data_IF_859028466309
#
_entry.id   IF_859028466309
#
_cell.length_a   1.000
_cell.length_b   1.000
_cell.length_c   1.000
_cell.angle_alpha   90.00
_cell.angle_beta   90.00
_cell.angle_gamma   90.00
#
_symmetry.space_group_name_H-M   'P 1'
#
loop_
_entity.id
_entity.type
_entity.pdbx_description
1 polymer ?
#
# COMPACT_ATOMS: atom_id res chain seq x y z
N UNK A 1 -8.87 -36.31 -26.65
CA UNK A 1 -9.67 -34.90 -26.54
C UNK A 1 -10.86 -35.23 -25.60
N UNK A 2 -10.73 -34.26 -24.41
CA UNK A 2 -11.23 -34.07 -23.59
C UNK A 2 -12.71 -32.95 -23.63
N UNK A 3 -13.54 -33.46 -23.52
CA UNK A 3 -15.18 -32.73 -24.33
C UNK A 3 -15.07 -31.27 -23.18
N UNK A 4 -14.72 -30.21 -23.83
CA UNK A 4 -15.39 -28.89 -23.01
C UNK A 4 -16.37 -28.94 -22.24
N UNK A 5 -17.53 -29.32 -23.35
CA UNK A 5 -19.10 -29.74 -22.93
C UNK A 5 -19.56 -30.92 -21.53
N UNK A 6 -18.25 -31.33 -20.99
CA UNK A 6 -18.65 -31.97 -19.76
C UNK A 6 -18.91 -31.60 -18.91
N UNK A 7 -18.41 -30.29 -18.48
CA UNK A 7 -18.38 -29.45 -17.02
C UNK A 7 -19.68 -28.34 -17.14
N UNK A 8 -19.78 -28.03 -18.49
CA UNK A 8 -21.17 -27.62 -18.24
C UNK A 8 -22.49 -28.51 -17.91
N UNK A 9 -22.47 -29.64 -18.99
CA UNK A 9 -23.65 -30.82 -18.28
C UNK A 9 -23.67 -30.97 -17.36
N UNK A 10 -22.23 -30.86 -16.12
CA UNK A 10 -22.04 -31.03 -14.55
C UNK A 10 -22.81 -30.36 -13.83
N UNK A 11 -23.29 -28.94 -14.73
CA UNK A 11 -23.57 -28.29 -13.31
C UNK A 11 -25.31 -27.81 -13.17
N UNK A 12 -26.18 -28.66 -13.97
CA UNK A 12 -27.76 -29.30 -13.55
C UNK A 12 -28.32 -27.90 -13.78
N UNK A 13 -28.41 -26.80 -14.37
CA UNK A 13 -29.02 -25.40 -14.53
C UNK A 13 -29.45 -24.76 -15.02
N UNK A 14 -29.53 -25.00 -16.35
CA UNK A 14 -29.54 -23.90 -17.90
C UNK A 14 -29.99 -24.77 -18.57
N UNK A 15 -31.13 -25.34 -19.03
CA UNK A 15 -32.00 -25.75 -20.31
C UNK A 15 -32.11 -24.85 -21.47
N UNK A 16 -31.55 -24.62 -22.42
CA UNK A 16 -31.70 -23.74 -23.62
C UNK A 16 -33.22 -23.37 -23.57
N UNK A 17 -34.44 -23.80 -23.38
CA UNK A 17 -35.76 -23.55 -23.46
C UNK A 17 -36.04 -21.98 -22.81
N UNK A 18 -35.26 -21.53 -21.94
CA UNK A 18 -34.97 -20.53 -20.62
C UNK A 18 -33.92 -19.36 -21.41
N UNK A 19 -33.45 -19.67 -22.81
CA UNK A 19 -32.85 -18.96 -23.78
C UNK A 19 -33.84 -18.55 -24.73
N UNK A 20 -34.52 -19.04 -25.07
CA UNK A 20 -35.52 -18.52 -26.58
C UNK A 20 -36.32 -18.45 -25.60
N UNK A 21 -37.13 -18.59 -24.45
CA UNK A 21 -38.19 -17.55 -24.03
C UNK A 21 -37.90 -16.29 -23.77
N UNK A 22 -36.72 -16.28 -23.24
CA UNK A 22 -35.99 -14.37 -22.85
C UNK A 22 -36.09 -13.87 -24.06
N UNK A 23 -35.75 -14.09 -25.27
CA UNK A 23 -35.30 -13.80 -26.74
C UNK A 23 -37.07 -13.29 -26.77
N UNK A 24 -38.18 -14.14 -26.67
CA UNK A 24 -39.59 -14.42 -27.30
C UNK A 24 -39.73 -13.00 -26.59
N UNK A 25 -39.66 -12.66 -25.15
CA UNK A 25 -40.25 -11.78 -24.12
C UNK A 25 -39.68 -10.31 -24.67
N UNK A 26 -38.23 -10.19 -24.97
CA UNK A 26 -37.56 -9.01 -25.86
C UNK A 26 -38.24 -8.74 -27.07
N UNK A 27 -39.24 -9.19 -27.22
CA UNK A 27 -39.79 -9.22 -29.10
C UNK A 27 -38.53 -8.69 -30.15
N UNK A 28 -37.49 -9.33 -30.05
CA UNK A 28 -36.47 -9.29 -31.32
C UNK A 28 -36.75 -10.13 -32.65
N UNK A 29 -38.24 -9.23 -33.10
CA UNK A 29 -38.50 -9.39 -34.19
C UNK A 29 -37.27 -9.68 -35.31
N UNK A 30 -36.71 -10.45 -36.16
CA UNK A 30 -35.72 -10.83 -37.21
C UNK A 30 -36.51 -10.19 -38.31
N UNK A 31 -35.70 -9.06 -38.74
CA UNK A 31 -35.99 -8.27 -40.22
C UNK A 31 -34.84 -7.43 -39.73
N UNK A 32 -33.68 -7.25 -39.67
CA UNK A 32 -32.62 -6.80 -40.11
C UNK A 32 -31.44 -8.04 -40.73
N UNK A 33 -31.36 -7.88 -42.18
CA UNK A 33 -29.94 -8.50 -42.83
C UNK A 33 -28.61 -8.41 -42.43
N UNK A 34 -28.67 -9.27 -41.38
CA UNK A 34 -27.21 -9.41 -40.43
C UNK A 34 -26.13 -9.62 -41.57
N UNK A 35 -25.54 -8.26 -41.78
CA UNK A 35 -23.74 -8.54 -41.98
C UNK A 35 -23.35 -9.03 -40.61
N UNK A 36 -23.23 -10.41 -40.61
CA UNK A 36 -22.64 -10.92 -39.46
C UNK A 36 -21.17 -10.09 -38.95
N UNK A 37 -21.51 -9.46 -38.17
CA UNK A 37 -19.97 -8.72 -37.80
C UNK A 37 -20.06 -10.72 -36.35
N UNK A 38 -19.20 -11.50 -36.93
CA UNK A 38 -18.58 -12.65 -36.20
C UNK A 38 -17.89 -11.38 -34.63
N UNK A 39 -18.85 -11.48 -33.88
CA UNK A 39 -18.22 -11.49 -32.72
C UNK A 39 -17.77 -12.48 -31.56
N UNK A 40 -16.57 -12.42 -32.18
CA UNK A 40 -15.64 -13.96 -31.71
C UNK A 40 -16.15 -14.21 -30.79
N UNK A 41 -17.35 -15.06 -30.50
CA UNK A 41 -17.73 -15.26 -29.10
C UNK A 41 -16.41 -16.82 -28.38
N UNK A 42 -15.97 -17.15 -28.94
CA UNK A 42 -14.63 -17.38 -28.39
C UNK A 42 -13.58 -16.52 -27.68
N UNK A 43 -13.20 -15.69 -28.60
CA UNK A 43 -12.56 -14.47 -28.19
C UNK A 43 -12.84 -13.86 -26.56
N UNK A 44 -14.45 -13.70 -26.74
CA UNK A 44 -14.39 -13.03 -25.57
C UNK A 44 -15.12 -14.23 -24.39
N UNK A 45 -15.44 -15.25 -24.40
CA UNK A 45 -15.81 -16.60 -23.34
C UNK A 45 -14.31 -16.65 -22.97
N UNK A 46 -12.57 -16.83 -24.02
CA UNK A 46 -11.43 -16.87 -23.36
C UNK A 46 -11.36 -15.55 -22.19
N UNK A 47 -11.67 -14.34 -22.98
CA UNK A 47 -11.71 -12.88 -22.05
C UNK A 47 -12.51 -13.22 -20.89
N UNK A 48 -13.24 -13.53 -20.78
CA UNK A 48 -14.12 -14.27 -19.49
C UNK A 48 -13.60 -14.77 -18.71
N UNK A 49 -13.08 -15.76 -19.40
CA UNK A 49 -12.24 -17.43 -18.39
C UNK A 49 -11.02 -16.69 -18.20
N UNK A 50 -10.54 -15.94 -18.48
CA UNK A 50 -9.01 -15.13 -18.08
C UNK A 50 -9.12 -14.34 -17.09
N UNK A 51 -10.19 -13.48 -17.15
CA UNK A 51 -10.40 -12.58 -16.24
C UNK A 51 -11.10 -13.35 -15.22
N UNK A 52 -12.08 -14.38 -15.04
CA UNK A 52 -12.15 -15.42 -14.29
C UNK A 52 -11.24 -15.37 -13.39
N UNK A 53 -9.80 -16.58 -14.43
CA UNK A 53 -9.21 -17.12 -12.99
C UNK A 53 -8.27 -16.15 -12.85
N UNK A 54 -8.17 -14.83 -13.66
CA UNK A 54 -7.33 -13.24 -12.82
C UNK A 54 -7.94 -12.58 -11.91
N UNK A 55 -8.83 -12.89 -11.27
CA UNK A 55 -10.12 -12.45 -10.58
C UNK A 55 -9.45 -13.58 -9.24
N UNK A 56 -9.72 -14.74 -9.72
CA UNK A 56 -9.63 -16.12 -8.96
C UNK A 56 -8.35 -16.32 -8.57
N UNK A 57 -7.03 -16.19 -9.38
CA UNK A 57 -5.74 -15.86 -8.85
C UNK A 57 -5.43 -15.04 -7.77
N UNK A 58 -5.74 -13.73 -7.81
CA UNK A 58 -5.79 -12.63 -7.23
C UNK A 58 -6.34 -12.73 -5.59
N UNK A 59 -7.39 -13.19 -5.52
CA UNK A 59 -8.12 -13.94 -4.28
C UNK A 59 -7.15 -15.43 -3.63
N UNK A 60 -6.72 -16.35 -4.56
CA UNK A 60 -6.24 -17.50 -4.01
C UNK A 60 -4.52 -16.83 -3.64
N UNK A 61 -4.25 -15.72 -4.47
CA UNK A 61 -2.74 -15.57 -3.84
C UNK A 61 -2.51 -15.40 -2.44
N UNK A 62 -2.87 -14.12 -2.29
CA UNK A 62 -3.11 -14.01 -0.87
C UNK A 62 -3.85 -14.85 0.20
N UNK A 63 -4.82 -15.91 0.00
CA UNK A 63 -5.19 -16.67 0.74
C UNK A 63 -3.95 -17.73 1.03
N UNK A 64 -3.12 -17.56 0.36
CA UNK A 64 -1.85 -18.70 0.09
C UNK A 64 -0.89 -17.96 1.16
N UNK A 65 -0.65 -16.50 1.12
CA UNK A 65 0.03 -16.07 1.91
C UNK A 65 1.20 -15.28 0.93
N UNK A 66 1.05 -15.43 -0.33
CA UNK A 66 1.84 -15.32 -1.47
C UNK A 66 2.06 -13.29 -1.62
N UNK A 67 0.94 -12.56 -0.90
CA UNK A 67 1.71 -11.26 -0.96
C UNK A 67 1.00 -10.68 0.44
N UNK A 68 1.09 -11.84 1.64
CA UNK A 68 1.74 -11.19 3.07
C UNK A 68 1.91 -10.41 3.83
N UNK A 69 1.95 -10.10 4.87
CA UNK A 69 2.64 -9.19 5.64
C UNK A 69 4.25 -9.44 5.05
N UNK A 70 4.45 -10.53 5.38
CA UNK A 70 5.63 -10.87 5.74
C UNK A 70 6.33 -10.89 4.12
N UNK A 71 6.24 -10.88 3.03
CA UNK A 71 6.48 -10.49 1.86
C UNK A 71 7.05 -9.18 1.46
N UNK A 72 6.50 -8.21 2.42
CA UNK A 72 6.55 -6.88 2.78
C UNK A 72 7.19 -6.17 3.53
N UNK A 73 8.01 -7.14 4.21
CA UNK A 73 8.72 -6.12 5.46
C UNK A 73 10.14 -6.18 5.38
N UNK A 74 10.71 -5.40 5.93
CA UNK A 74 11.81 -4.20 6.08
C UNK A 74 11.92 -4.33 7.24
N UNK A 75 13.62 -5.22 7.62
CA UNK A 75 14.28 -5.61 8.77
C UNK A 75 15.44 -4.58 9.00
N UNK A 76 16.17 -4.11 9.81
CA UNK A 76 17.23 -3.31 10.31
C UNK A 76 18.50 -3.74 9.61
N UNK A 77 18.27 -5.18 10.48
CA UNK A 77 19.65 -6.41 10.56
C UNK A 77 18.54 -7.50 9.27
N UNK A 78 19.46 -8.24 8.27
CA UNK A 78 19.08 -9.27 7.91
C UNK A 78 19.04 -10.48 8.62
N UNK A 79 18.16 -10.95 8.75
CA UNK A 79 17.92 -12.48 10.02
C UNK A 79 19.50 -13.42 9.65
N UNK A 80 19.92 -13.33 8.25
CA UNK A 80 21.45 -14.08 8.32
C UNK A 80 22.49 -13.36 9.26
N UNK A 81 22.62 -12.58 10.02
CA UNK A 81 23.83 -11.84 10.14
C UNK A 81 23.47 -12.04 12.30
N UNK A 82 24.06 -13.26 12.62
CA UNK A 82 24.66 -13.02 14.15
C UNK A 82 25.19 -11.95 14.79
N UNK A 83 24.92 -11.59 15.53
CA UNK A 83 25.81 -10.46 16.48
C UNK A 83 26.55 -11.02 16.70
N UNK A 84 27.45 -11.04 16.26
CA UNK A 84 29.30 -11.69 16.87
C UNK A 84 29.92 -10.73 17.71
N UNK A 85 29.46 -10.43 18.71
CA UNK A 85 30.59 -9.14 19.59
C UNK A 85 31.61 -10.51 19.93
N UNK A 86 32.93 -10.62 18.47
CA UNK A 86 34.03 -11.21 19.35
C UNK A 86 35.09 -10.12 20.58
N UNK A 87 34.75 -10.00 21.25
CA UNK A 87 35.72 -9.24 22.23
C UNK A 87 35.53 -9.45 23.50
N UNK A 88 36.19 -10.55 24.45
CA UNK A 88 36.81 -9.81 25.92
C UNK A 88 36.24 -10.44 27.22
N UNK A 89 35.88 -11.46 27.78
CA UNK A 89 36.21 -11.03 29.60
C UNK A 89 35.96 -9.92 30.12
N UNK A 90 34.20 -10.27 30.37
CA UNK A 90 33.75 -9.80 31.75
C UNK A 90 32.55 -10.54 31.46
N UNK A 91 32.29 -11.55 33.29
CA UNK A 91 30.98 -12.18 33.17
C UNK A 91 30.32 -11.19 33.74
N UNK A 92 29.01 -10.09 32.95
CA UNK A 92 28.29 -9.90 33.36
C UNK A 92 27.21 -10.38 32.06
N UNK A 93 25.67 -10.60 32.71
CA UNK A 93 24.85 -10.79 31.58
C UNK A 93 24.55 -10.09 30.31
N UNK A 94 24.51 -10.82 28.74
CA UNK A 94 24.57 -10.71 28.01
C UNK A 94 23.36 -9.72 27.28
N UNK A 95 24.42 -8.42 27.21
CA UNK A 95 23.54 -7.09 26.62
C UNK A 95 22.18 -7.89 25.56
N UNK A 96 21.15 -7.72 25.55
CA UNK A 96 19.97 -8.15 25.04
C UNK A 96 20.26 -7.18 24.01
N UNK A 97 20.90 -7.89 22.69
CA UNK A 97 20.84 -7.60 21.57
C UNK A 97 19.38 -7.00 21.09
N UNK A 98 19.44 -5.53 20.90
CA UNK A 98 18.58 -4.67 20.26
C UNK A 98 17.45 -5.48 19.54
N UNK A 99 16.41 -5.95 19.57
CA UNK A 99 15.17 -6.74 18.30
C UNK A 99 15.76 -5.78 17.27
N UNK A 100 15.78 -6.24 16.16
CA UNK A 100 15.67 -5.17 14.76
C UNK A 100 14.76 -4.80 14.74
N UNK A 101 14.43 -3.38 14.48
CA UNK A 101 13.36 -2.76 13.75
C UNK A 101 12.61 -2.63 12.36
N UNK A 102 11.61 -2.94 12.69
CA UNK A 102 10.44 -3.63 11.43
C UNK A 102 9.54 -2.40 10.92
N UNK A 103 9.83 -2.38 9.53
CA UNK A 103 8.96 -1.55 8.82
C UNK A 103 8.54 -2.49 7.48
N UNK A 104 7.49 -1.63 6.85
CA UNK A 104 6.56 -2.07 6.28
C UNK A 104 6.86 -1.46 5.28
N UNK A 105 7.04 -2.06 3.75
CA UNK A 105 7.23 -1.80 2.40
C UNK A 105 6.10 -0.72 2.01
N UNK A 106 6.40 0.03 1.36
CA UNK A 106 5.19 1.20 1.05
C UNK A 106 5.06 1.23 -0.61
N UNK A 107 5.88 0.74 -1.35
CA UNK A 107 5.38 0.95 -2.58
C UNK A 107 6.96 0.09 -3.45
N UNK A 108 6.93 -1.15 -2.76
CA UNK A 108 7.58 -2.67 -3.74
C UNK A 108 7.15 -3.84 -2.72
N UNK A 109 7.76 -4.77 -3.53
CA UNK A 109 7.82 -5.84 -2.74
C UNK A 109 9.27 -6.56 -2.67
N UNK A 110 9.41 -7.29 -1.98
CA UNK A 110 11.14 -7.66 -1.42
C UNK A 110 11.92 -7.67 -3.23
N UNK A 111 11.72 -8.33 -4.41
CA UNK A 111 12.15 -8.64 -5.52
C UNK A 111 12.40 -7.10 -6.46
N UNK A 112 11.68 -6.37 -5.86
CA UNK A 112 11.49 -4.92 -6.62
C UNK A 112 12.62 -3.76 -6.15
N UNK A 113 13.00 -3.09 -7.28
CA UNK A 113 13.99 -1.79 -6.90
C UNK A 113 13.60 -0.74 -5.81
N UNK A 114 12.40 -0.45 -5.80
CA UNK A 114 11.45 0.20 -4.54
C UNK A 114 11.99 -0.29 -2.98
N UNK A 115 11.43 -1.50 -3.13
CA UNK A 115 11.73 -2.10 -1.77
C UNK A 115 13.36 -2.04 -1.58
N UNK A 116 14.07 -2.68 -2.56
CA UNK A 116 15.42 -2.92 -2.05
C UNK A 116 16.37 -1.32 -1.78
N UNK A 117 15.87 -0.72 -2.44
CA UNK A 117 16.62 0.90 -2.03
C UNK A 117 15.94 1.32 -0.90
N UNK A 118 14.57 1.30 -0.23
CA UNK A 118 14.25 1.92 0.85
C UNK A 118 14.80 1.01 1.88
N UNK A 119 14.95 0.14 1.88
CA UNK A 119 15.67 -0.90 2.86
C UNK A 119 17.16 -0.74 3.13
N UNK A 120 17.95 -0.34 2.14
CA UNK A 120 19.17 0.50 2.31
C UNK A 120 19.20 1.47 2.83
N UNK A 121 18.32 2.28 2.09
CA UNK A 121 18.57 3.33 2.94
C UNK A 121 17.96 3.91 4.50
N UNK A 122 16.98 2.84 4.81
CA UNK A 122 16.75 2.83 6.45
C UNK A 122 17.69 2.19 6.94
N UNK A 123 18.39 1.28 6.34
CA UNK A 123 19.81 0.53 7.29
C UNK A 123 20.57 1.75 7.51
N UNK A 124 20.60 2.21 6.51
CA UNK A 124 21.78 3.63 6.31
C UNK A 124 21.73 4.89 7.42
N UNK A 125 20.16 4.92 7.42
CA UNK A 125 19.84 5.87 8.34
C UNK A 125 19.97 5.05 9.78
N UNK A 126 19.68 4.36 9.96
CA UNK A 126 19.94 3.61 11.08
C UNK A 126 21.20 3.40 11.97
N UNK A 127 21.93 3.42 11.38
CA UNK A 127 23.61 3.14 11.14
C UNK A 127 23.99 4.65 11.56
N UNK A 128 23.82 5.37 10.70
CA UNK A 128 24.19 6.63 10.33
C UNK A 128 23.77 7.70 11.66
N UNK A 129 23.00 7.79 11.93
CA UNK A 129 22.02 8.19 12.81
C UNK A 129 22.67 7.73 14.43
N UNK A 130 22.79 6.21 14.42
CA UNK A 130 23.60 5.40 15.94
C UNK A 130 24.87 6.13 16.04
N UNK A 131 25.84 6.42 14.95
CA UNK A 131 27.16 6.77 14.71
C UNK A 131 27.56 7.67 14.67
N UNK A 132 26.80 9.27 14.46
CA UNK A 132 26.65 10.48 14.15
C UNK A 132 25.90 11.18 14.73
N UNK A 133 26.77 12.75 15.35
CA UNK A 133 25.72 13.84 16.08
C UNK A 133 25.18 14.45 14.96
N UNK A 134 23.88 14.41 14.96
CA UNK A 134 23.37 15.41 14.43
C UNK A 134 23.30 16.68 14.78
N UNK A 135 23.60 17.31 14.08
CA UNK A 135 23.72 19.49 14.33
C UNK A 135 22.82 19.96 13.84
N UNK A 136 22.12 20.71 14.46
CA UNK A 136 21.14 21.97 13.57
C UNK A 136 21.44 22.76 12.96
N UNK A 137 22.95 22.56 12.44
CA UNK A 137 23.66 23.63 11.02
C UNK A 137 23.29 23.02 9.60
N UNK A 138 22.57 24.18 9.26
CA UNK A 138 22.01 23.93 7.99
C UNK A 138 22.73 24.69 7.18
N UNK A 139 23.98 25.33 7.08
CA UNK A 139 25.05 26.16 6.52
C UNK A 139 25.40 25.84 5.30
N UNK A 140 25.49 24.33 5.36
CA UNK A 140 25.42 23.17 4.32
C UNK A 140 24.90 22.88 2.93
N UNK A 141 23.45 23.64 3.20
CA UNK A 141 22.34 23.65 2.51
C UNK A 141 21.98 24.91 1.92
N UNK A 142 23.17 26.43 2.51
CA UNK A 142 23.34 27.15 1.62
C UNK A 142 23.47 27.48 -0.06
N UNK A 143 24.46 25.93 -0.66
CA UNK A 143 24.54 26.23 -1.72
C UNK A 143 23.98 25.27 -2.91
N UNK A 144 22.43 24.61 -2.12
CA UNK A 144 21.77 23.74 -3.00
C UNK A 144 20.78 24.57 -3.27
N UNK A 145 19.89 24.32 -4.93
CA UNK A 145 18.43 24.62 -4.84
C UNK A 145 17.67 24.11 -4.04
N UNK A 146 16.34 24.75 -4.43
CA UNK A 146 15.11 25.04 -3.58
C UNK A 146 14.57 23.58 -3.61
N UNK A 147 14.56 22.68 -4.81
CA UNK A 147 14.64 21.19 -4.77
C UNK A 147 15.09 20.14 -4.16
N UNK A 148 16.64 20.14 -4.09
CA UNK A 148 17.61 20.00 -3.20
C UNK A 148 16.96 19.87 -1.86
N UNK A 149 16.92 21.08 -1.55
CA UNK A 149 16.61 21.50 0.12
C UNK A 149 15.40 20.41 0.28
N UNK A 150 14.28 20.84 -0.33
CA UNK A 150 13.12 19.93 -0.28
C UNK A 150 13.35 18.94 -0.45
N UNK A 151 13.80 17.97 -1.09
CA UNK A 151 14.27 16.32 -0.97
C UNK A 151 14.69 16.35 0.37
N UNK A 152 15.89 17.08 0.94
CA UNK A 152 16.77 16.65 1.71
C UNK A 152 15.43 16.68 2.88
N UNK A 153 14.53 17.61 3.35
CA UNK A 153 13.51 17.56 4.16
C UNK A 153 12.58 16.33 3.92
N UNK A 154 12.07 16.37 2.97
CA UNK A 154 11.49 15.32 2.53
C UNK A 154 12.20 13.25 3.24
N UNK A 155 13.45 13.37 2.91
CA UNK A 155 13.68 12.26 3.10
C UNK A 155 14.39 11.87 4.72
N UNK A 156 14.92 13.12 4.94
CA UNK A 156 15.26 13.36 6.40
C UNK A 156 16.37 12.86 6.58
N UNK A 157 17.31 13.77 4.97
CA UNK A 157 18.69 14.11 4.64
C UNK A 157 19.36 15.43 5.69
N UNK A 158 20.55 14.78 7.07
CA UNK A 158 20.91 16.19 8.02
C UNK A 158 21.92 16.79 7.32
N UNK A 159 22.91 15.94 6.56
CA UNK A 159 23.90 16.73 5.91
C UNK A 159 24.38 16.52 4.67
N UNK A 160 25.35 16.62 4.08
CA UNK A 160 25.68 16.39 2.98
C UNK A 160 26.12 14.76 2.93
N UNK A 161 26.56 13.98 3.70
CA UNK A 161 27.04 12.50 3.36
C UNK A 161 25.40 11.60 3.36
N UNK A 162 24.24 12.14 3.96
CA UNK A 162 23.15 11.73 3.98
C UNK A 162 22.60 11.90 2.30
N UNK A 163 22.90 13.38 2.01
CA UNK A 163 22.29 13.42 1.00
C UNK A 163 22.89 12.91 -0.66
N UNK A 164 24.48 12.38 -0.49
CA UNK A 164 24.89 11.97 -1.60
C UNK A 164 24.83 10.22 -1.77
N UNK A 165 24.14 10.13 -0.16
CA UNK A 165 24.16 8.28 -0.23
C UNK A 165 22.23 8.27 -0.85
N UNK A 166 21.76 9.04 -0.30
CA UNK A 166 20.21 8.89 -0.89
C UNK A 166 20.13 9.45 -2.29
N UNK A 167 20.77 10.37 -2.88
CA UNK A 167 21.24 10.39 -5.00
C UNK A 167 21.93 8.56 -5.08
N UNK A 168 23.57 8.33 -4.75
CA UNK A 168 23.44 7.46 -5.15
C UNK A 168 22.73 5.32 -5.10
N UNK A 169 21.80 5.74 -4.24
CA UNK A 169 21.13 4.36 -4.29
C UNK A 169 19.77 5.08 -5.26
N UNK A 170 18.83 5.88 -5.29
CA UNK A 170 18.36 6.48 -6.81
C UNK A 170 18.75 6.29 -7.65
N UNK A 171 20.34 6.31 -7.87
CA UNK A 171 21.03 6.47 -9.23
C UNK A 171 20.95 4.45 -9.63
N UNK A 172 21.65 3.54 -8.55
CA UNK A 172 21.69 2.25 -8.04
C UNK A 172 20.36 1.55 -8.75
N UNK A 173 19.51 2.28 -8.34
CA UNK A 173 17.92 1.32 -8.84
C UNK A 173 17.08 2.12 -9.79
N UNK A 174 17.70 2.71 -10.16
CA UNK A 174 16.78 3.80 -11.56
C UNK A 174 15.96 4.37 -10.64
N UNK A 175 15.40 5.21 -9.48
CA UNK A 175 14.49 5.51 -8.93
C UNK A 175 14.52 7.16 -8.59
N UNK A 176 13.20 7.52 -8.62
CA UNK A 176 13.31 9.31 -8.95
C UNK A 176 13.32 9.43 -7.30
N UNK A 177 13.48 10.58 -6.64
CA UNK A 177 13.51 11.48 -5.38
C UNK A 177 12.36 12.20 -5.50
N UNK A 178 11.65 12.39 -4.68
CA UNK A 178 10.58 13.62 -4.78
C UNK A 178 11.16 15.13 -4.33
N UNK A 179 10.89 16.17 -4.96
CA UNK A 179 11.30 17.44 -5.13
C UNK A 179 10.22 18.60 -4.36
N UNK A 180 9.04 18.06 -4.49
CA UNK A 180 8.32 18.93 -4.34
C UNK A 180 7.11 18.03 -4.25
N UNK A 181 6.20 18.94 -2.75
CA UNK A 181 5.31 18.79 -2.31
C UNK A 181 4.10 20.06 -2.04
N UNK A 182 2.70 19.66 -1.91
CA UNK A 182 1.59 20.53 -1.73
C UNK A 182 0.84 19.88 -0.20
N UNK A 183 -0.16 21.21 0.04
CA UNK A 183 -0.48 21.08 1.58
C UNK A 183 -1.98 21.73 1.13
N UNK A 184 -2.58 20.79 0.66
CA UNK A 184 -4.27 21.33 0.30
C UNK A 184 -4.95 21.45 1.95
N UNK A 185 -5.74 22.95 1.17
CA UNK A 185 -6.57 23.20 2.59
C UNK A 185 -7.70 22.32 2.79
N UNK A 186 -8.07 21.89 1.68
CA UNK A 186 -9.83 21.14 1.91
C UNK A 186 -9.77 19.71 1.20
N UNK A 187 -10.51 18.99 1.82
CA UNK A 187 -10.20 17.34 1.05
C UNK A 187 -10.98 17.49 0.15
N UNK A 188 -11.96 18.60 -0.27
CA UNK A 188 -12.48 18.32 -2.12
C UNK A 188 -10.62 18.78 -2.92
N UNK A 189 -9.98 19.84 -2.38
CA UNK A 189 -8.85 20.41 -3.27
C UNK A 189 -7.77 19.15 -2.69
N UNK A 190 -7.83 18.42 -1.72
CA UNK A 190 -7.05 17.26 -1.84
C UNK A 190 -7.43 16.15 -2.75
N UNK A 191 -8.41 15.74 -3.16
CA UNK A 191 -8.58 15.34 -4.46
C UNK A 191 -8.25 15.00 -5.68
N UNK A 192 -8.61 16.74 -6.07
CA UNK A 192 -8.44 17.30 -6.93
C UNK A 192 -6.87 17.09 -7.44
N UNK A 193 -6.32 17.87 -6.45
CA UNK A 193 -4.61 18.09 -5.87
C UNK A 193 -3.77 16.59 -6.54
N UNK A 194 -4.23 15.70 -5.47
CA UNK A 194 -3.53 14.38 -5.83
C UNK A 194 -4.33 13.68 -6.99
N UNK A 195 -5.12 14.25 -7.82
CA UNK A 195 -5.66 13.48 -8.96
C UNK A 195 -6.41 12.02 -8.62
N UNK A 196 -7.49 12.01 -7.60
CA UNK A 196 -7.70 11.10 -7.30
C UNK A 196 -9.66 11.48 -7.54
N UNK A 197 -10.73 10.26 -7.75
CA UNK A 197 -11.55 10.50 -6.97
C UNK A 197 -11.96 10.55 -5.46
N UNK A 198 -13.28 11.12 -5.17
CA UNK A 198 -13.72 10.78 -3.24
C UNK A 198 -13.39 9.67 -3.18
N UNK A 199 -12.50 9.26 -2.16
CA UNK A 199 -12.15 7.93 -1.73
C UNK A 199 -12.71 7.95 -0.18
N UNK A 200 -12.77 9.29 0.54
CA UNK A 200 -13.68 8.65 2.20
C UNK A 200 -14.73 8.85 1.57
N UNK A 201 -15.53 8.02 2.01
CA UNK A 201 -17.22 7.99 2.47
C UNK A 201 -17.63 9.31 3.49
N UNK A 202 -16.71 9.35 4.40
CA UNK A 202 -17.38 10.52 5.52
C UNK A 202 -15.38 10.77 6.25
N UNK A 203 -16.02 11.79 7.45
CA UNK A 203 -14.68 12.53 7.81
C UNK A 203 -14.38 13.49 7.60
N UNK A 204 -13.18 13.84 8.24
CA UNK A 204 -12.40 15.23 7.20
C UNK A 204 -10.27 14.49 7.65
N UNK A 205 -10.10 15.03 7.06
CA UNK A 205 -8.56 14.74 6.82
C UNK A 205 -7.72 15.86 6.40
N UNK A 206 -6.14 16.01 6.55
CA UNK A 206 -5.21 16.79 6.53
C UNK A 206 -4.28 15.61 6.34
N UNK A 207 -3.25 16.76 5.18
CA UNK A 207 -2.25 15.48 4.48
C UNK A 207 -1.53 16.71 3.62
N UNK A 208 -0.16 15.79 2.48
CA UNK A 208 0.37 16.16 1.75
C UNK A 208 0.40 15.26 0.81
N UNK A 209 0.67 15.93 -0.71
CA UNK A 209 0.81 15.00 -2.12
C UNK A 209 2.40 15.76 -2.34
N UNK A 210 2.89 14.10 -2.84
CA UNK A 210 4.35 14.60 -3.54
C UNK A 210 3.52 14.81 -5.20
N UNK A 211 4.31 15.41 -6.20
CA UNK A 211 4.59 15.57 -7.55
C UNK A 211 4.06 14.41 -8.13
N UNK A 212 4.50 13.58 -7.61
CA UNK A 212 3.52 12.36 -8.81
C UNK A 212 2.20 11.52 -8.43
N UNK A 213 1.94 11.99 -7.61
CA UNK A 213 0.42 12.14 -6.31
C UNK A 213 0.62 10.69 -5.65
N UNK A 214 1.47 10.51 -5.46
CA UNK A 214 1.91 9.83 -3.91
C UNK A 214 1.54 10.96 -2.79
N UNK A 215 1.26 10.49 -1.65
CA UNK A 215 0.57 11.05 -0.46
C UNK A 215 0.44 10.37 0.68
N UNK A 216 0.74 10.80 2.03
CA UNK A 216 -0.21 10.72 2.99
C UNK A 216 -1.66 11.94 3.97
N UNK A 217 -2.28 11.38 3.66
CA UNK A 217 -3.52 11.90 4.64
C UNK A 217 -3.70 11.09 5.79
N UNK A 218 -3.46 12.28 6.93
CA UNK A 218 -4.03 11.99 8.06
C UNK A 218 -5.57 12.03 8.43
N UNK A 219 -6.76 10.93 8.81
CA UNK A 219 -8.37 11.33 8.96
C UNK A 219 -8.25 10.92 10.52
N UNK A 220 -8.88 12.28 10.57
CA UNK A 220 -9.60 11.62 12.37
C UNK A 220 -10.92 10.90 12.68
N UNK A 221 -10.41 10.19 13.51
CA UNK A 221 -11.89 8.90 13.66
C UNK A 221 -13.06 9.85 14.30
N UNK A 222 -13.81 9.39 14.00
CA UNK A 222 -15.15 9.70 15.06
C UNK A 222 -14.76 9.78 16.60
N UNK A 223 -15.33 10.35 17.47
CA UNK A 223 -15.27 10.91 18.36
C UNK A 223 -13.56 10.69 18.96
N UNK A 224 -12.48 10.66 18.29
CA UNK A 224 -11.47 10.33 19.15
C UNK A 224 -11.25 8.73 19.18
N UNK A 225 -12.01 8.10 19.23
CA UNK A 225 -11.44 6.85 19.18
C UNK A 225 -10.29 5.81 18.86
N UNK A 226 -10.28 6.19 17.02
CA UNK A 226 -8.94 5.70 16.51
C UNK A 226 -8.57 7.10 15.71
N UNK A 227 -7.22 7.20 15.55
CA UNK A 227 -6.14 7.62 14.30
C UNK A 227 -6.50 6.81 13.13
N UNK A 228 -6.28 7.02 11.59
CA UNK A 228 -5.96 7.07 10.84
C UNK A 228 -5.58 7.39 10.11
N UNK A 229 -4.57 7.00 9.34
CA UNK A 229 -4.20 7.33 7.75
C UNK A 229 -3.43 6.83 6.67
N UNK A 230 -4.11 7.03 5.55
CA UNK A 230 -4.19 6.81 4.32
C UNK A 230 -2.97 6.71 3.45
N UNK A 231 -2.11 5.88 2.96
CA UNK A 231 -0.80 6.48 2.17
C UNK A 231 -0.94 5.48 1.09
N UNK A 232 -0.89 6.22 0.09
CA UNK A 232 -0.95 6.02 -1.68
C UNK A 232 0.07 6.12 -1.72
N UNK A 233 1.37 5.34 -2.88
CA UNK A 233 2.37 5.59 -3.03
C UNK A 233 2.69 4.76 -4.74
N UNK A 234 2.93 5.58 -5.36
CA UNK A 234 4.00 4.66 -6.49
C UNK A 234 5.09 4.13 -7.16
N UNK A 235 4.64 2.96 -7.99
CA UNK A 235 6.22 2.93 -8.04
C UNK A 235 7.23 3.51 -8.98
N UNK A 236 8.63 3.50 -9.20
CA UNK A 236 9.60 4.41 -9.34
C UNK A 236 10.13 5.47 -8.79
N UNK A 237 9.94 5.74 -7.59
CA UNK A 237 10.17 6.43 -6.48
C UNK A 237 10.98 5.73 -5.31
N UNK A 238 11.99 6.51 -4.77
CA UNK A 238 12.10 6.24 -3.17
C UNK A 238 11.10 6.46 -1.86
N UNK A 239 11.02 5.94 -1.32
CA UNK A 239 9.76 6.70 -0.22
C UNK A 239 10.18 7.76 0.89
N UNK A 240 10.20 8.69 0.90
CA UNK A 240 10.61 10.09 2.50
C UNK A 240 9.69 9.38 3.82
N UNK A 241 8.91 8.35 3.38
CA UNK A 241 8.07 7.77 4.47
C UNK A 241 8.48 6.47 4.72
N UNK A 242 8.53 5.77 6.07
CA UNK A 242 8.56 4.51 6.53
C UNK A 242 7.76 4.71 7.95
N UNK A 243 7.02 3.17 7.52
CA UNK A 243 6.49 2.94 8.83
C UNK A 243 6.73 2.00 9.55
N UNK A 244 6.75 2.07 10.84
CA UNK A 244 7.23 0.78 12.15
C UNK A 244 6.22 0.04 11.90
N UNK A 245 6.09 -1.48 12.01
CA UNK A 245 5.59 -2.29 12.47
C UNK A 245 5.99 -3.71 13.33
N UNK A 246 5.31 -4.34 14.54
CA UNK A 246 5.83 -5.41 14.80
C UNK A 246 5.60 -6.42 14.28
N UNK A 247 6.45 -7.62 14.95
CA UNK A 247 6.80 -8.68 14.55
C UNK A 247 5.60 -9.42 13.46
N UNK A 248 5.84 -10.28 12.35
CA UNK A 248 4.62 -10.32 11.64
C UNK A 248 3.42 -11.37 11.91
N UNK A 249 4.14 -12.11 13.30
CA UNK A 249 3.04 -13.19 13.78
C UNK A 249 2.47 -12.48 14.90
N UNK A 250 2.79 -11.32 15.18
CA UNK A 250 1.81 -10.68 15.83
C UNK A 250 0.26 -9.96 15.24
N UNK A 251 0.04 -10.70 13.76
CA UNK A 251 -0.81 -9.78 13.18
C UNK A 251 -1.79 -10.86 12.52
N UNK A 252 -2.95 -10.91 12.78
CA UNK A 252 -4.02 -11.95 11.99
C UNK A 252 -4.45 -11.44 10.64
N UNK A 253 -4.17 -12.05 9.73
CA UNK A 253 -4.14 -11.67 8.51
C UNK A 253 -5.48 -12.44 7.61
N UNK A 254 -6.54 -11.44 6.80
CA UNK A 254 -7.49 -11.68 6.21
C UNK A 254 -7.81 -11.11 5.10
N UNK A 255 -8.39 -11.58 3.95
CA UNK A 255 -8.84 -10.92 3.41
C UNK A 255 -10.13 -10.25 3.47
N UNK A 256 -10.73 -9.11 2.47
CA UNK A 256 -12.13 -8.79 2.95
C UNK A 256 -12.75 -8.38 1.66
N UNK A 257 -13.97 -8.01 1.18
CA UNK A 257 -14.53 -7.09 0.31
C UNK A 257 -15.52 -6.34 0.82
N UNK A 258 -14.76 -4.94 0.60
CA UNK A 258 -15.56 -3.69 1.53
C UNK A 258 -17.21 -4.17 0.53
N UNK A 259 -18.07 -2.86 1.33
CA UNK A 259 -18.89 -2.39 0.68
C UNK A 259 -19.09 -2.04 -0.66
N UNK A 260 -17.78 -1.53 -1.11
CA UNK A 260 -17.76 -0.87 -2.72
C UNK A 260 -17.61 -1.83 -3.67
N UNK A 261 -16.60 -3.27 -3.38
CA UNK A 261 -16.46 -4.13 -4.12
C UNK A 261 -15.16 -4.18 -4.20
N UNK A 262 -13.86 -3.81 -3.26
CA UNK A 262 -12.77 -3.58 -3.06
C UNK A 262 -12.24 -4.90 -2.66
N UNK A 263 -11.68 -5.69 -2.64
CA UNK A 263 -10.78 -6.69 -2.31
C UNK A 263 -9.53 -6.18 -1.35
N UNK A 264 -9.01 -6.35 -0.20
CA UNK A 264 -8.42 -5.75 0.49
C UNK A 264 -7.64 -6.75 1.05
N UNK A 265 -6.40 -6.30 2.03
CA UNK A 265 -6.03 -7.45 3.02
C UNK A 265 -5.75 -6.62 4.19
N UNK A 266 -6.57 -7.29 5.06
CA UNK A 266 -6.38 -6.83 6.39
C UNK A 266 -5.35 -7.85 7.25
N UNK A 267 -4.50 -6.89 7.83
CA UNK A 267 -3.51 -6.89 9.13
C UNK A 267 -3.80 -6.81 10.66
N UNK A 268 -4.58 -7.65 11.16
CA UNK A 268 -4.85 -6.50 12.56
C UNK A 268 -3.41 -7.49 13.72
N UNK A 269 -3.64 -6.52 14.72
CA UNK A 269 -3.08 -6.75 15.76
C UNK A 269 -3.32 -6.31 17.39
N UNK A 270 -3.51 -6.93 17.91
CA UNK A 270 -4.95 -6.57 19.20
C UNK A 270 -3.50 -6.08 20.17
N UNK A 271 -2.68 -5.48 20.40
CA UNK A 271 -1.66 -5.33 20.98
C UNK A 271 0.07 -5.04 20.49
N UNK A 272 0.08 -3.61 20.44
CA UNK A 272 1.43 -3.21 19.89
C UNK A 272 2.16 -2.25 20.52
N UNK A 273 3.46 -3.16 21.36
CA UNK A 273 4.62 -2.77 23.01
C UNK A 273 4.75 -1.33 22.28
N UNK A 274 5.04 -0.91 20.78
CA UNK A 274 5.50 0.18 20.87
C UNK A 274 4.80 1.30 20.90
N UNK A 275 3.38 1.59 20.63
CA UNK A 275 2.41 2.28 20.78
C UNK A 275 1.56 2.85 21.93
N UNK A 276 2.28 3.64 23.07
CA UNK A 276 1.93 4.12 24.26
C UNK A 276 0.28 3.99 24.12
N UNK A 277 -0.33 3.32 24.98
CA UNK A 277 -1.94 3.38 24.94
C UNK A 277 -2.65 3.08 23.54
N UNK A 278 -2.01 2.36 22.94
CA UNK A 278 -3.27 1.77 21.66
C UNK A 278 -3.65 0.50 22.20
N UNK A 279 -5.05 0.09 22.04
CA UNK A 279 -5.42 -1.12 22.53
C UNK A 279 -5.85 -1.59 21.00
N UNK A 280 -5.52 -1.64 19.74
CA UNK A 280 -4.83 -2.10 18.26
C UNK A 280 -4.42 -1.61 17.54
N UNK A 281 -3.76 -2.11 16.41
CA UNK A 281 -3.20 -1.65 15.25
C UNK A 281 -3.86 -2.38 13.72
N UNK A 282 -4.22 -1.95 13.24
CA UNK A 282 -4.37 -2.16 12.02
C UNK A 282 -4.37 -1.58 10.82
N UNK A 283 -3.88 -2.30 9.46
CA UNK A 283 -3.43 -2.46 8.26
C UNK A 283 -4.26 -3.11 7.32
N UNK A 284 -4.53 -2.22 6.21
CA UNK A 284 -5.43 -2.59 5.12
C UNK A 284 -4.34 -2.04 3.90
N UNK A 285 -4.23 -3.00 3.00
CA UNK A 285 -3.62 -3.15 1.85
C UNK A 285 -4.27 -3.16 1.02
N UNK A 286 -4.14 -2.45 -0.11
CA UNK A 286 -4.56 -2.51 -1.80
C UNK A 286 -3.73 -2.01 -2.82
N UNK A 287 -3.65 -2.72 -3.78
CA UNK A 287 -2.16 -2.55 -4.39
C UNK A 287 -2.52 -3.25 -5.97
N UNK A 288 -2.52 -2.05 -6.77
CA UNK A 288 -2.58 -2.63 -8.49
C UNK A 288 -2.00 -1.67 -9.24
N UNK A 289 -1.51 -2.08 -10.38
CA UNK A 289 -0.89 -1.52 -11.32
C UNK A 289 0.24 -0.54 -10.85
N UNK A 290 0.97 -0.88 -9.97
CA UNK A 290 2.08 -0.36 -9.32
C UNK A 290 1.91 0.60 -8.85
N UNK A 291 0.41 1.24 -8.62
CA UNK A 291 -0.43 1.93 -7.30
C UNK A 291 0.04 0.94 -5.86
N UNK A 292 0.44 1.65 -4.69
CA UNK A 292 0.23 0.46 -3.51
C UNK A 292 0.10 1.68 -2.60
N UNK A 293 -1.36 1.24 -1.79
CA UNK A 293 -2.18 1.69 -0.84
C UNK A 293 -1.86 1.61 0.53
N UNK A 294 -2.02 2.19 1.26
CA UNK A 294 -2.00 1.41 2.96
C UNK A 294 -2.76 2.34 3.99
N UNK A 295 -3.85 1.65 4.39
CA UNK A 295 -4.68 2.62 5.27
C UNK A 295 -3.58 1.83 6.93
N UNK A 296 -3.50 2.60 7.87
CA UNK A 296 -3.26 2.33 9.19
C UNK A 296 -4.19 3.10 10.20
N UNK A 297 -4.85 2.20 10.86
CA UNK A 297 -5.82 2.66 12.01
C UNK A 297 -5.08 2.22 13.14
N UNK A 298 -4.96 2.86 14.21
CA UNK A 298 -4.53 3.06 15.70
C UNK A 298 -5.88 3.03 16.61
N UNK A 299 -5.98 2.49 17.28
CA UNK A 299 -7.51 2.04 18.33
C UNK A 299 -6.69 2.65 19.74
N UNK A 300 -7.13 3.18 20.09
CA UNK A 300 -7.06 4.01 21.63
C UNK A 300 -7.88 3.56 22.74
N UNK A 301 -9.25 3.08 22.89
CA UNK A 301 -10.08 2.78 23.52
C UNK A 301 -9.83 1.50 24.42
N UNK A 302 -10.52 1.63 25.27
CA UNK A 302 -10.01 0.00 26.67
C UNK A 302 -11.26 -1.13 25.71
N UNK A 303 -12.25 -0.70 24.62
CA UNK A 303 -12.94 -1.85 24.25
C UNK A 303 -11.87 -2.70 23.26
N UNK A 304 -12.46 -3.87 23.15
CA UNK A 304 -12.05 -4.52 22.69
C UNK A 304 -12.21 -4.62 21.14
N UNK A 305 -11.34 -4.40 19.92
CA UNK A 305 -11.08 -3.83 18.70
C UNK A 305 -11.84 -5.35 18.02
N UNK A 306 -13.08 -5.69 17.26
CA UNK A 306 -13.64 -6.70 16.90
C UNK A 306 -13.45 -7.21 15.26
N UNK A 307 -13.42 -7.54 14.39
CA UNK A 307 -13.10 -8.51 13.51
C UNK A 307 -14.05 -7.26 12.22
N UNK A 308 -15.33 -6.95 13.34
CA UNK A 308 -16.40 -6.56 12.44
C UNK A 308 -15.76 -4.82 12.01
N UNK A 309 -15.56 -4.37 13.29
CA UNK A 309 -14.90 -3.06 13.68
C UNK A 309 -13.57 -2.96 12.62
N UNK A 310 -13.06 -3.50 12.13
CA UNK A 310 -12.27 -3.70 11.53
C UNK A 310 -12.23 -3.67 9.85
N UNK A 311 -13.34 -4.36 9.50
CA UNK A 311 -14.15 -4.31 8.05
C UNK A 311 -14.76 -3.19 7.66
N UNK A 312 -15.29 -2.19 9.15
CA UNK A 312 -15.95 -0.87 9.24
C UNK A 312 -15.07 0.11 8.55
N UNK A 313 -13.52 -0.17 9.34
CA UNK A 313 -13.04 0.85 8.46
C UNK A 313 -12.43 1.08 6.96
N UNK A 314 -12.57 -0.50 6.75
CA UNK A 314 -12.68 -0.42 5.08
C UNK A 314 -13.84 -0.54 4.73
N UNK A 315 -14.98 -0.21 5.17
CA UNK A 315 -16.18 0.34 4.06
C UNK A 315 -16.21 1.39 4.56
N UNK A 316 -15.14 2.35 5.01
CA UNK A 316 -15.06 4.03 4.92
C UNK A 316 -14.20 4.63 3.86
N UNK A 317 -13.61 3.62 2.54
CA UNK A 317 -12.88 3.91 1.80
C UNK A 317 -12.95 3.24 0.25
N UNK A 318 -13.32 3.77 -0.39
CA UNK A 318 -13.29 3.79 -1.42
C UNK A 318 -12.25 3.19 -2.29
N UNK A 319 -11.60 2.33 -2.73
CA UNK A 319 -10.05 1.90 -2.40
C UNK A 319 -9.75 1.88 -4.12
N UNK A 320 -10.48 1.39 -5.02
CA UNK A 320 -10.69 1.66 -6.57
C UNK A 320 -10.29 3.44 -6.82
N UNK A 321 -10.87 4.12 -6.24
CA UNK A 321 -10.80 5.90 -6.45
C UNK A 321 -9.35 6.25 -6.32
N UNK A 322 -8.54 5.78 -5.41
CA UNK A 322 -7.31 5.85 -5.02
C UNK A 322 -6.81 5.45 -6.55
N UNK A 323 -6.76 4.24 -6.96
CA UNK A 323 -6.21 4.05 -8.04
C UNK A 323 -5.86 4.85 -9.49
N UNK A 324 -7.21 6.29 -9.44
CA UNK A 324 -6.87 7.33 -10.48
C UNK A 324 -5.45 8.06 -9.73
N UNK A 325 -4.77 8.42 -10.93
CA UNK A 325 -3.74 9.66 -11.01
C UNK A 325 -3.59 10.06 -11.72
N UNK A 326 -3.68 11.49 -11.59
CA UNK A 326 -3.69 12.31 -12.34
C UNK A 326 -3.74 13.74 -11.64
N UNK A 327 -2.73 14.05 -11.07
CA UNK A 327 -1.72 15.04 -10.32
C UNK A 327 -2.12 16.40 -10.60
N UNK A 328 -3.27 17.47 -10.14
CA UNK A 328 -3.01 19.10 -10.28
C UNK A 328 -2.18 19.70 -9.67
N UNK A 329 -1.24 20.26 -9.90
CA UNK A 329 -0.35 21.08 -8.66
C UNK A 329 -0.72 22.10 -9.03
N UNK A 330 -1.01 22.74 -10.14
CA UNK A 330 -1.70 24.24 -10.10
C UNK A 330 -2.72 24.75 -9.16
N UNK A 331 -3.34 23.75 -8.75
CA UNK A 331 -4.47 24.26 -7.70
C UNK A 331 -4.01 24.53 -6.47
N UNK A 332 -2.50 23.87 -6.00
CA UNK A 332 -1.86 23.89 -4.40
C UNK A 332 -1.01 25.26 -4.11
N UNK A 333 -1.31 26.46 -4.90
CA UNK A 333 -0.69 27.38 -4.66
C UNK A 333 -1.54 28.78 -4.03
#
# INVERSE_FOLDING_TARGET
>A
MLDSFALLRAMRGIRDEYIEDAASVLNYKANANPKTHRFNRKLWSTLLVAAILVSLFTVAAYALGWFGLRDRMIESVPESEPIVTESSFAADSPASAAEPKRWVSLNGYKDSPEYQANAEWLRFREEYLASHTITNNNFWMDSLDEETINTCRYYGAFDRAMLDELNALAEQYGLRLHTHQVTPFTLEDFYRTAGTGVFLTEGSGNGYIYEDGSFKLEVLGEQDQNTMAILKNLSGTILPLSSGMDKPENYQEWEYTNIHGDTVLLAFNEHREDIASSTADLRIFFDMDGVFIMTHAVFYEPESVSKEDCEQIADRIVFHELLKTDPDFSLGK
#
